data_IF_653129137163
#
_entry.id   IF_653129137163
#
_cell.length_a   1.000
_cell.length_b   1.000
_cell.length_c   1.000
_cell.angle_alpha   90.00
_cell.angle_beta   90.00
_cell.angle_gamma   90.00
#
_symmetry.space_group_name_H-M   'P 1'
#
loop_
_entity.id
_entity.type
_entity.pdbx_description
1 polymer ?
#
# COMPACT_ATOMS: atom_id res chain seq x y z
N UNK A 1 17.18 -6.24 2.79
CA UNK A 1 16.39 -5.03 1.95
C UNK A 1 16.75 -5.02 0.49
N UNK A 2 15.80 -4.61 -0.47
CA UNK A 2 15.75 -4.41 -2.08
C UNK A 2 16.49 -3.27 -2.24
N UNK A 3 17.39 -3.52 -3.47
CA UNK A 3 17.43 -2.00 -4.08
C UNK A 3 16.94 -3.07 -5.78
N UNK A 4 16.13 -1.81 -5.98
CA UNK A 4 15.29 -1.93 -7.65
C UNK A 4 16.17 -1.16 -8.44
N UNK A 5 16.67 -1.51 -9.52
CA UNK A 5 17.58 -1.00 -10.86
C UNK A 5 16.38 -0.95 -12.15
N UNK A 6 15.87 0.02 -12.46
CA UNK A 6 15.46 0.39 -13.68
C UNK A 6 16.17 1.14 -14.68
N UNK A 7 16.84 0.35 -15.59
CA UNK A 7 18.06 0.64 -16.42
C UNK A 7 17.03 1.13 -17.71
N UNK A 8 17.85 2.73 -18.32
CA UNK A 8 17.53 3.64 -18.91
C UNK A 8 17.98 3.09 -20.49
N UNK A 9 19.25 2.04 -20.01
CA UNK A 9 19.89 1.45 -21.48
C UNK A 9 20.17 0.13 -21.19
N UNK A 10 20.83 -0.56 -21.79
CA UNK A 10 21.11 -2.14 -21.86
C UNK A 10 22.71 -1.91 -21.93
N UNK A 11 23.24 -1.20 -20.72
CA UNK A 11 24.49 -1.36 -20.80
C UNK A 11 25.13 -1.86 -19.85
N UNK A 12 25.07 -3.62 -20.30
CA UNK A 12 25.37 -4.26 -19.45
C UNK A 12 26.31 -4.23 -18.39
N UNK A 13 27.37 -3.01 -18.67
CA UNK A 13 28.21 -3.27 -17.67
C UNK A 13 28.44 -2.63 -16.91
N UNK A 14 27.37 -0.78 -16.89
CA UNK A 14 27.16 0.11 -16.29
C UNK A 14 26.47 -0.95 -15.08
N UNK A 15 25.32 -1.55 -15.58
CA UNK A 15 24.26 -2.75 -14.88
C UNK A 15 25.23 -3.87 -13.73
N UNK A 16 26.25 -4.21 -14.29
CA UNK A 16 27.15 -4.78 -13.01
C UNK A 16 27.55 -4.62 -12.28
N UNK A 17 28.18 -3.47 -12.56
CA UNK A 17 29.14 -2.38 -11.60
C UNK A 17 28.00 -1.83 -10.36
N UNK A 18 26.92 -1.53 -11.05
CA UNK A 18 25.66 -0.52 -9.97
C UNK A 18 25.44 -2.29 -9.41
N UNK A 19 25.06 -3.40 -9.62
CA UNK A 19 24.82 -4.20 -9.00
C UNK A 19 25.75 -4.64 -7.69
N UNK A 20 26.94 -4.68 -8.26
CA UNK A 20 28.56 -5.10 -7.85
C UNK A 20 28.82 -4.20 -6.27
N UNK A 21 27.90 -2.61 -6.55
CA UNK A 21 28.05 -2.02 -5.45
C UNK A 21 27.17 -1.96 -4.32
N UNK A 22 25.99 -2.25 -4.78
CA UNK A 22 25.01 -2.69 -4.07
C UNK A 22 24.50 -3.90 -3.33
N UNK A 23 25.44 -4.77 -3.79
CA UNK A 23 25.67 -6.21 -3.34
C UNK A 23 26.87 -6.03 -2.53
N UNK A 24 27.21 -4.77 -1.98
CA UNK A 24 28.58 -5.02 -1.13
C UNK A 24 28.42 -4.38 0.15
N UNK A 25 27.13 -3.82 -0.01
CA UNK A 25 26.76 -3.29 1.32
C UNK A 25 25.37 -3.86 2.11
N UNK A 26 25.24 -5.25 1.77
CA UNK A 26 24.06 -6.16 1.52
C UNK A 26 22.85 -5.99 1.02
N UNK A 27 22.50 -5.52 0.01
CA UNK A 27 21.26 -5.36 -0.39
C UNK A 27 21.28 -6.50 -1.59
N UNK A 28 19.55 -7.15 -1.98
CA UNK A 28 19.14 -7.83 -2.74
C UNK A 28 18.94 -7.03 -4.10
N UNK A 29 19.25 -6.92 -4.93
CA UNK A 29 18.85 -6.89 -6.59
C UNK A 29 17.88 -7.49 -7.20
N UNK A 30 17.09 -6.17 -7.71
CA UNK A 30 16.15 -6.32 -8.44
C UNK A 30 16.42 -5.95 -9.73
N UNK A 31 16.27 -6.21 -11.08
CA UNK A 31 16.19 -5.19 -11.87
C UNK A 31 15.08 -5.65 -13.09
N UNK A 32 13.79 -4.48 -13.21
CA UNK A 32 12.83 -4.67 -13.85
C UNK A 32 13.00 -3.03 -15.00
N UNK A 33 11.85 -2.98 -15.76
CA UNK A 33 11.46 -2.35 -16.67
C UNK A 33 11.04 -0.86 -15.85
N UNK A 34 11.14 -0.12 -16.29
CA UNK A 34 10.77 1.69 -15.02
C UNK A 34 9.07 1.02 -15.50
N UNK A 35 8.14 1.13 -16.55
CA UNK A 35 6.67 0.82 -16.60
C UNK A 35 6.31 -0.62 -15.48
N UNK A 36 7.07 -1.69 -15.15
CA UNK A 36 6.97 -2.57 -14.21
C UNK A 36 6.90 -1.91 -12.81
N UNK A 37 8.26 -1.36 -12.86
CA UNK A 37 8.35 -0.85 -11.47
C UNK A 37 7.39 0.22 -10.93
N UNK A 38 6.44 1.39 -12.46
CA UNK A 38 5.59 1.52 -11.86
C UNK A 38 4.92 1.25 -11.46
N UNK A 39 4.03 0.22 -11.98
CA UNK A 39 3.25 -0.55 -11.30
C UNK A 39 2.87 -1.34 -10.42
N UNK A 40 4.06 -2.04 -9.78
CA UNK A 40 4.65 -2.26 -8.62
C UNK A 40 4.42 -1.72 -7.79
N UNK A 41 5.15 -0.13 -7.33
CA UNK A 41 5.11 1.15 -6.56
C UNK A 41 3.53 1.65 -6.86
N UNK A 42 2.66 1.45 -7.62
CA UNK A 42 1.36 1.89 -7.79
C UNK A 42 0.87 1.20 -6.22
N UNK A 43 0.62 -0.30 -6.95
CA UNK A 43 -0.10 -1.00 -6.20
C UNK A 43 0.34 -1.15 -4.41
N UNK A 44 1.91 -1.60 -4.41
CA UNK A 44 2.38 -1.28 -2.98
C UNK A 44 2.73 -0.44 -2.26
N UNK A 45 2.55 0.87 -2.93
CA UNK A 45 2.95 2.20 -2.05
C UNK A 45 1.73 3.22 -2.21
N UNK A 46 1.46 3.18 -3.61
CA UNK A 46 0.55 4.86 -3.68
C UNK A 46 -0.75 4.64 -3.56
N UNK A 47 -1.75 3.55 -3.83
CA UNK A 47 -2.58 3.41 -3.45
C UNK A 47 -2.72 3.11 -2.14
N UNK A 48 -2.25 2.28 -1.68
CA UNK A 48 -2.29 2.11 0.00
C UNK A 48 -2.25 3.92 0.45
N UNK A 49 -1.58 4.75 0.09
CA UNK A 49 -1.03 6.36 0.56
C UNK A 49 -2.34 6.72 0.54
N UNK A 50 -3.10 6.88 -0.91
CA UNK A 50 -4.27 7.60 -1.00
C UNK A 50 -5.65 6.87 -0.75
N UNK A 51 -5.56 5.81 -0.12
CA UNK A 51 -7.00 5.10 0.80
C UNK A 51 -6.58 5.78 1.68
N UNK A 52 -5.35 5.87 2.39
CA UNK A 52 -5.01 6.76 3.81
C UNK A 52 -5.55 8.39 4.00
N UNK A 53 -4.95 8.61 3.07
CA UNK A 53 -5.28 10.30 2.74
C UNK A 53 -7.27 10.18 2.77
N UNK A 54 -8.38 9.65 2.10
CA UNK A 54 -9.19 9.44 1.47
C UNK A 54 -10.01 9.00 2.41
N UNK A 55 -9.99 7.91 3.82
CA UNK A 55 -10.62 7.60 4.74
C UNK A 55 -10.30 8.59 5.60
N UNK A 56 -9.15 9.17 5.96
CA UNK A 56 -8.62 10.44 6.63
C UNK A 56 -9.98 12.02 6.13
N UNK A 57 -10.33 12.34 4.96
CA UNK A 57 -10.88 13.26 4.16
C UNK A 57 -12.37 12.38 4.37
N UNK A 58 -12.40 11.70 4.11
CA UNK A 58 -13.87 10.93 4.43
C UNK A 58 -14.29 11.23 5.86
N UNK A 59 -13.66 10.71 6.63
CA UNK A 59 -13.89 10.93 7.88
C UNK A 59 -13.87 12.62 8.69
N UNK A 60 -13.09 13.37 8.10
CA UNK A 60 -13.45 14.79 8.60
C UNK A 60 -14.53 15.43 7.55
N UNK A 61 -15.14 14.96 6.61
CA UNK A 61 -16.54 15.42 6.27
C UNK A 61 -17.70 15.18 7.29
N UNK A 62 -17.45 14.09 7.85
CA UNK A 62 -18.66 13.59 8.58
C UNK A 62 -18.90 14.84 9.52
N UNK A 63 -20.97 14.58 10.10
CA UNK A 63 -20.94 15.48 11.04
C UNK A 63 -20.08 15.63 12.09
N UNK A 64 -20.60 16.91 12.54
CA UNK A 64 -19.20 17.49 14.11
C UNK A 64 -19.55 16.60 15.19
N UNK A 65 -20.53 16.25 15.27
CA UNK A 65 -20.47 15.05 16.88
C UNK A 65 -20.19 13.64 16.17
N UNK A 66 -20.60 13.60 14.94
CA UNK A 66 -20.29 11.61 14.79
C UNK A 66 -17.88 12.00 14.56
N UNK A 67 -18.17 13.04 13.75
CA UNK A 67 -16.64 13.53 13.44
C UNK A 67 -15.42 13.52 14.57
N UNK A 68 -16.26 13.78 15.93
CA UNK A 68 -15.17 14.26 17.50
C UNK A 68 -15.60 12.78 18.04
N UNK A 69 -16.01 11.81 17.67
CA UNK A 69 -16.45 10.01 18.10
C UNK A 69 -15.19 9.41 17.40
N UNK A 70 -15.28 9.82 16.16
CA UNK A 70 -14.58 8.89 15.32
C UNK A 70 -13.38 8.83 15.75
N UNK A 71 -12.72 10.67 15.73
CA UNK A 71 -11.53 10.61 16.25
C UNK A 71 -10.85 10.52 17.82
N UNK A 72 -11.55 10.62 18.40
CA UNK A 72 -11.90 10.12 20.08
C UNK A 72 -12.24 8.55 20.26
N UNK A 73 -12.66 7.79 19.44
CA UNK A 73 -12.80 6.58 19.50
C UNK A 73 -12.04 5.52 18.41
N UNK A 74 -11.04 6.39 17.61
CA UNK A 74 -9.91 5.60 16.85
C UNK A 74 -9.67 4.24 17.26
N UNK A 75 -10.43 3.39 17.10
CA UNK A 75 -9.82 1.87 17.59
C UNK A 75 -8.41 1.49 16.72
N UNK A 76 -7.52 0.40 16.99
CA UNK A 76 -6.20 0.13 16.21
C UNK A 76 -6.29 0.24 14.78
N UNK A 77 -7.38 -0.36 14.10
CA UNK A 77 -7.36 -0.59 12.77
C UNK A 77 -7.02 0.59 11.87
N UNK A 78 -7.76 1.79 13.01
CA UNK A 78 -8.05 3.11 11.68
C UNK A 78 -6.62 3.50 11.84
N UNK A 79 -6.44 3.97 13.49
CA UNK A 79 -5.12 4.42 13.67
C UNK A 79 -3.62 3.86 13.00
N UNK A 80 -3.21 2.77 12.86
CA UNK A 80 -2.66 2.02 11.98
C UNK A 80 -2.66 2.57 10.65
N UNK A 81 -3.82 2.24 10.17
CA UNK A 81 -3.94 2.72 8.84
C UNK A 81 -3.69 4.19 8.38
N UNK A 82 -4.54 5.00 9.34
CA UNK A 82 -4.23 6.46 8.82
C UNK A 82 -3.16 7.13 8.92
N UNK A 83 -2.28 6.16 9.72
CA UNK A 83 -0.59 7.27 10.03
C UNK A 83 0.30 7.55 8.27
N UNK A 84 -0.55 6.62 7.77
CA UNK A 84 0.11 7.17 6.38
C UNK A 84 -0.46 8.46 6.22
N UNK A 85 -1.59 8.72 5.99
CA UNK A 85 -1.93 10.64 5.60
C UNK A 85 -1.52 11.22 6.39
N UNK A 86 -0.21 11.03 7.31
CA UNK A 86 0.64 11.85 8.05
C UNK A 86 1.72 12.30 7.53
N UNK A 87 2.09 11.82 6.74
CA UNK A 87 3.20 11.96 5.42
C UNK A 87 2.84 13.55 4.64
N UNK A 88 4.03 13.73 4.09
CA UNK A 88 4.44 15.37 3.88
C UNK A 88 3.36 15.03 2.20
N UNK A 89 2.61 16.09 1.99
CA UNK A 89 1.75 16.34 1.08
C UNK A 89 2.16 16.69 -0.26
N UNK A 90 3.16 17.95 -0.33
CA UNK A 90 3.69 17.91 -1.47
C UNK A 90 4.93 16.78 -1.97
N UNK A 91 5.49 15.92 -1.23
CA UNK A 91 6.07 14.88 -2.00
C UNK A 91 5.36 13.91 -2.58
N UNK A 92 3.81 13.89 -1.78
CA UNK A 92 2.76 12.84 -2.40
C UNK A 92 2.45 13.31 -3.59
N UNK A 93 2.27 14.55 -3.88
CA UNK A 93 1.29 15.72 -4.98
C UNK A 93 2.49 15.13 -6.21
N UNK A 94 3.69 15.44 -6.03
CA UNK A 94 4.59 14.93 -7.07
C UNK A 94 4.61 13.24 -7.41
N UNK A 95 4.85 12.43 -6.44
CA UNK A 95 4.45 11.03 -6.74
C UNK A 95 3.33 10.47 -7.82
N UNK A 96 2.00 11.05 -7.20
CA UNK A 96 1.16 11.31 -8.35
C UNK A 96 1.18 11.33 -9.32
N UNK A 97 1.86 12.93 -9.16
CA UNK A 97 2.10 13.75 -11.12
C UNK A 97 2.70 12.51 -11.70
N UNK A 98 4.45 12.21 -11.24
CA UNK A 98 4.92 11.32 -11.42
C UNK A 98 4.51 9.98 -11.99
N UNK A 99 4.15 9.62 -11.45
CA UNK A 99 3.45 8.02 -11.48
C UNK A 99 1.43 8.16 -11.76
N UNK A 100 1.29 9.06 -12.45
CA UNK A 100 0.04 8.65 -13.19
C UNK A 100 -1.04 7.76 -13.61
N UNK A 101 -0.11 7.61 -14.71
CA UNK A 101 -1.02 6.68 -15.89
C UNK A 101 -0.94 5.14 -15.14
N UNK A 102 -0.02 4.52 -14.32
CA UNK A 102 0.05 3.41 -13.39
C UNK A 102 -0.88 3.58 -11.98
N UNK A 103 -1.00 4.63 -11.59
CA UNK A 103 -1.41 4.72 -10.16
C UNK A 103 -2.95 4.85 -10.75
N UNK A 104 -3.52 5.60 -11.99
CA UNK A 104 -4.95 5.70 -12.65
C UNK A 104 -5.22 3.99 -12.73
N UNK A 105 -4.64 3.24 -13.06
CA UNK A 105 -4.82 2.29 -13.79
C UNK A 105 -5.41 1.23 -12.28
N UNK A 106 -4.30 1.38 -11.16
CA UNK A 106 -4.60 0.68 -10.12
C UNK A 106 -5.80 0.87 -9.53
N UNK A 107 -5.77 2.45 -9.62
CA UNK A 107 -7.02 2.96 -8.70
C UNK A 107 -8.18 2.50 -9.39
N UNK A 108 -8.30 2.63 -10.85
CA UNK A 108 -9.32 1.62 -11.43
C UNK A 108 -10.21 0.41 -10.66
N UNK A 109 -8.51 -0.76 -11.30
CA UNK A 109 -9.15 -2.03 -10.16
C UNK A 109 -9.70 -1.81 -9.06
N UNK A 110 -8.95 -1.48 -8.16
CA UNK A 110 -9.19 -1.47 -6.81
C UNK A 110 -11.13 -0.70 -6.66
N UNK A 111 -10.86 0.47 -7.32
CA UNK A 111 -12.71 0.97 -6.99
C UNK A 111 -13.29 -0.51 -7.67
N UNK A 112 -13.12 -0.78 -8.85
CA UNK A 112 -14.27 -1.95 -8.88
C UNK A 112 -14.07 -3.19 -8.41
N UNK A 113 -13.22 -3.56 -7.17
CA UNK A 113 -12.95 -4.74 -6.37
C UNK A 113 -14.09 -3.84 -5.25
N UNK A 114 -13.67 -2.88 -4.80
CA UNK A 114 -14.55 -1.93 -3.85
C UNK A 114 -16.45 -2.16 -4.01
N UNK A 115 -16.05 -1.87 -4.69
CA UNK A 115 -17.62 -1.70 -5.19
C UNK A 115 -18.28 -2.77 -5.48
N UNK A 116 -17.31 -4.21 -5.98
CA UNK A 116 -18.44 -5.53 -5.88
C UNK A 116 -18.25 -6.01 -4.01
N UNK A 117 -17.36 -5.69 -3.39
CA UNK A 117 -17.59 -5.83 -2.07
C UNK A 117 -18.80 -5.03 -1.78
N UNK A 118 -18.95 -3.87 -2.04
CA UNK A 118 -20.14 -3.02 -1.47
C UNK A 118 -21.17 -3.67 -2.36
N UNK A 119 -21.63 -4.18 -2.89
CA UNK A 119 -22.74 -5.23 -3.47
C UNK A 119 -22.68 -6.17 -3.00
N UNK A 120 -21.97 -7.32 -2.47
CA UNK A 120 -21.79 -8.31 -1.43
C UNK A 120 -22.62 -7.91 -0.26
N UNK A 121 -22.37 -6.64 0.30
CA UNK A 121 -22.77 -6.10 1.69
C UNK A 121 -24.03 -5.80 1.86
N UNK A 122 -24.26 -4.92 0.70
CA UNK A 122 -25.75 -4.92 0.37
C UNK A 122 -26.67 -5.81 0.57
N UNK A 123 -26.33 -6.70 -0.76
CA UNK A 123 -27.36 -7.97 -0.63
C UNK A 123 -27.18 -8.79 0.25
N UNK A 124 -26.17 -8.99 1.76
CA UNK A 124 -25.68 -9.63 2.51
C UNK A 124 -24.80 -10.90 2.00
N UNK A 125 -24.20 -10.74 1.30
CA UNK A 125 -24.12 -11.84 0.19
C UNK A 125 -22.79 -12.54 1.20
N UNK A 126 -22.80 -13.10 2.37
CA UNK A 126 -22.09 -13.53 3.65
C UNK A 126 -21.10 -14.54 2.38
N UNK A 127 -21.20 -15.34 2.12
CA UNK A 127 -20.80 -16.53 1.32
C UNK A 127 -19.44 -15.68 0.51
N UNK A 128 -19.90 -15.06 -0.65
CA UNK A 128 -18.41 -14.43 -1.33
C UNK A 128 -17.96 -13.33 -0.39
N UNK A 129 -18.46 -12.87 0.71
CA UNK A 129 -17.26 -11.97 1.84
C UNK A 129 -16.53 -12.65 2.37
N UNK A 130 -17.19 -14.24 2.80
CA UNK A 130 -16.17 -15.05 3.64
C UNK A 130 -15.14 -15.34 2.90
N UNK A 131 -15.26 -16.29 1.58
CA UNK A 131 -14.55 -16.51 0.36
C UNK A 131 -13.66 -15.55 -0.17
N UNK A 132 -13.62 -14.58 -0.30
CA UNK A 132 -12.93 -13.38 -0.68
C UNK A 132 -12.21 -12.81 0.76
N UNK A 133 -12.76 -12.91 2.10
CA UNK A 133 -11.71 -12.64 2.79
C UNK A 133 -10.44 -13.88 3.32
N UNK A 134 -10.89 -15.05 3.04
CA UNK A 134 -10.12 -15.98 3.15
C UNK A 134 -9.16 -15.73 2.11
N UNK A 135 -9.29 -15.67 1.32
CA UNK A 135 -8.65 -15.99 0.35
C UNK A 135 -7.62 -14.43 0.29
N UNK A 136 -7.93 -13.43 0.44
CA UNK A 136 -7.08 -12.45 0.95
C UNK A 136 -5.74 -12.81 2.28
N UNK A 137 -6.67 -13.49 3.18
CA UNK A 137 -6.02 -13.75 4.70
C UNK A 137 -4.91 -14.43 4.00
N UNK A 138 -5.12 -15.78 3.33
CA UNK A 138 -4.02 -16.54 2.85
C UNK A 138 -2.29 -15.67 1.98
N UNK A 139 -2.93 -15.08 1.17
CA UNK A 139 -1.76 -13.86 0.74
C UNK A 139 -1.53 -13.38 1.37
N UNK A 140 -2.21 -12.62 2.71
CA UNK A 140 -1.36 -12.06 3.94
C UNK A 140 -0.28 -12.73 4.46
N UNK A 141 -0.43 -14.07 4.74
CA UNK A 141 0.42 -14.98 5.06
C UNK A 141 1.95 -15.55 4.35
N UNK A 142 1.24 -15.39 3.06
CA UNK A 142 2.68 -15.27 2.11
C UNK A 142 3.24 -14.55 2.52
N UNK A 143 3.43 -13.03 2.66
CA UNK A 143 3.92 -11.97 2.49
C UNK A 143 4.44 -11.93 3.73
N UNK A 144 4.29 -12.78 5.12
CA UNK A 144 4.66 -12.69 6.34
C UNK A 144 5.82 -13.43 6.41
N UNK A 145 5.23 -14.48 5.62
CA UNK A 145 6.58 -15.53 5.39
C UNK A 145 8.06 -14.85 4.84
N UNK A 146 7.25 -14.21 3.75
CA UNK A 146 8.61 -13.72 2.72
C UNK A 146 9.16 -12.43 3.96
N UNK A 147 8.86 -12.02 4.97
CA UNK A 147 9.62 -10.72 6.16
C UNK A 147 9.11 -9.60 5.30
N UNK A 148 8.31 -9.14 5.23
CA UNK A 148 7.66 -8.54 4.17
C UNK A 148 6.13 -7.45 5.35
N UNK A 149 6.07 -8.10 6.27
CA UNK A 149 4.96 -7.75 7.20
C UNK A 149 4.98 -6.76 7.92
N UNK A 150 6.44 -6.14 8.05
CA UNK A 150 6.79 -5.12 9.28
C UNK A 150 6.68 -5.82 11.01
N UNK A 151 7.27 -5.29 11.35
CA UNK A 151 7.07 -5.41 13.19
C UNK A 151 5.59 -5.34 13.58
N UNK A 152 4.84 -5.88 13.32
CA UNK A 152 3.62 -5.35 13.85
C UNK A 152 3.38 -7.08 14.97
N UNK A 153 3.74 -6.78 15.46
CA UNK A 153 3.73 -7.67 16.82
C UNK A 153 2.33 -7.12 18.60
N UNK A 154 1.38 -8.06 18.07
CA UNK A 154 0.00 -7.28 18.35
C UNK A 154 0.36 -7.45 20.19
N UNK A 155 1.25 -7.83 20.44
CA UNK A 155 2.19 -8.33 22.36
C UNK A 155 2.70 -7.32 22.47
N UNK A 156 3.14 -6.46 21.46
CA UNK A 156 4.20 -5.55 21.96
C UNK A 156 3.17 -4.31 22.46
N UNK A 157 2.37 -3.97 22.16
CA UNK A 157 1.67 -2.72 22.60
C UNK A 157 1.65 -2.90 24.37
N UNK A 158 1.93 -3.30 25.42
CA UNK A 158 1.91 -3.79 26.66
C UNK A 158 3.17 -2.69 27.40
N UNK A 159 4.29 -2.43 26.80
CA UNK A 159 5.28 -1.84 27.60
C UNK A 159 5.74 -0.32 26.71
N UNK A 160 5.25 0.48 27.12
CA UNK A 160 5.29 1.87 27.84
C UNK A 160 5.00 2.52 29.09
#
# INVERSE_FOLDING_TARGET
RFCIITPINNNEYFIKDIKSFWKSIGLEIQIMSADHHDRVMAMTSHIPQLIAYSIVATASELETHVKDEVIKYSAAGFRDFTRLAGSDPVMWRDVYSMNKDAVLEMLGRFTEDLSTLQKAIRNNDTKFLEKTFSSTREIRKIIEKLGQAGSFDPTETGKK
#
